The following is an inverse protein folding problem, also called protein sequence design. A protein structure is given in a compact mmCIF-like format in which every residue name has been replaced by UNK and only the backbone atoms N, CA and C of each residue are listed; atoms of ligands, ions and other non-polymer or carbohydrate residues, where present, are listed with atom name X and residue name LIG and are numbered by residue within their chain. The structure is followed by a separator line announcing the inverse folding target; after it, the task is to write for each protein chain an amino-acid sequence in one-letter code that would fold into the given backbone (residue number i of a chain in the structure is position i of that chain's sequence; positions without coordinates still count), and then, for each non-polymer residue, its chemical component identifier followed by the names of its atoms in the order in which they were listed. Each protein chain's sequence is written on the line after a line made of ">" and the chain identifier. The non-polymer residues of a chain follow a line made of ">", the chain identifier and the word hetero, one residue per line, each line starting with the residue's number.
data_IF_359228961467
#
_entry.id   IF_359228961467
#
_cell.length_a   1.000
_cell.length_b   1.000
_cell.length_c   1.000
_cell.angle_alpha   90.00
_cell.angle_beta   90.00
_cell.angle_gamma   90.00
#
_symmetry.space_group_name_H-M   'P 1'
#
loop_
_entity.id
_entity.type
_entity.pdbx_description
1 polymer ?
2 non-polymer ?
3 water ?
#
# COMPACT_ATOMS: atom_id res chain seq x y z
N UNK A 2 -3.44 5.63 11.32
CA UNK A 2 -4.24 4.43 11.68
C UNK A 2 -3.53 3.15 11.24
N UNK A 3 -3.96 2.02 11.78
CA UNK A 3 -3.39 0.73 11.43
C UNK A 3 -1.90 0.65 11.72
N UNK A 4 -1.49 1.23 12.85
CA UNK A 4 -0.08 1.20 13.24
C UNK A 4 0.28 -0.24 13.55
N UNK A 5 1.44 -0.69 13.08
CA UNK A 5 1.86 -2.05 13.35
C UNK A 5 1.43 -3.11 12.36
N UNK A 6 0.37 -2.85 11.60
CA UNK A 6 -0.12 -3.84 10.64
C UNK A 6 0.99 -4.23 9.66
N UNK A 7 0.94 -5.46 9.13
CA UNK A 7 1.99 -5.84 8.18
C UNK A 7 1.85 -4.99 6.92
N UNK A 8 2.94 -4.83 6.18
CA UNK A 8 2.95 -4.01 4.97
C UNK A 8 3.22 -4.72 3.65
N UNK A 9 2.44 -4.36 2.63
CA UNK A 9 2.61 -4.89 1.29
C UNK A 9 3.06 -3.72 0.43
N UNK A 10 4.32 -3.71 0.04
CA UNK A 10 4.83 -2.62 -0.77
C UNK A 10 4.79 -3.01 -2.24
N UNK A 11 4.15 -2.17 -3.05
CA UNK A 11 4.00 -2.43 -4.48
C UNK A 11 5.28 -2.20 -5.26
N UNK A 12 5.86 -3.29 -5.76
CA UNK A 12 7.10 -3.19 -6.51
C UNK A 12 6.99 -3.56 -7.98
N UNK A 13 8.00 -4.27 -8.47
CA UNK A 13 8.06 -4.67 -9.88
C UNK A 13 7.22 -5.89 -10.26
N UNK A 14 6.90 -6.75 -9.30
CA UNK A 14 6.12 -7.93 -9.60
C UNK A 14 4.72 -7.56 -10.09
N UNK A 15 4.03 -8.50 -10.75
CA UNK A 15 2.68 -8.27 -11.27
C UNK A 15 1.67 -7.98 -10.15
N UNK A 16 0.75 -7.04 -10.39
CA UNK A 16 -0.27 -6.67 -9.41
C UNK A 16 -0.92 -7.91 -8.81
N UNK A 17 -1.01 -8.97 -9.60
CA UNK A 17 -1.60 -10.23 -9.17
C UNK A 17 -0.88 -10.79 -7.95
N UNK A 18 0.43 -10.61 -7.88
CA UNK A 18 1.21 -11.12 -6.75
C UNK A 18 0.90 -10.38 -5.46
N UNK A 19 0.73 -9.06 -5.55
CA UNK A 19 0.44 -8.26 -4.37
C UNK A 19 -0.98 -8.50 -3.88
N UNK A 20 -1.90 -8.75 -4.80
CA UNK A 20 -3.27 -9.04 -4.40
C UNK A 20 -3.21 -10.33 -3.56
N UNK A 21 -2.43 -11.30 -4.02
CA UNK A 21 -2.29 -12.58 -3.32
C UNK A 21 -1.70 -12.39 -1.93
N UNK A 22 -0.70 -11.52 -1.83
CA UNK A 22 -0.06 -11.25 -0.55
C UNK A 22 -1.05 -10.60 0.41
N UNK A 23 -1.82 -9.64 -0.12
CA UNK A 23 -2.82 -8.96 0.69
C UNK A 23 -3.84 -9.96 1.22
N UNK A 24 -4.41 -10.76 0.32
CA UNK A 24 -5.40 -11.75 0.71
C UNK A 24 -4.84 -12.82 1.64
N UNK A 25 -3.69 -13.37 1.29
CA UNK A 25 -3.08 -14.41 2.12
C UNK A 25 -2.84 -13.86 3.52
N UNK A 26 -2.35 -12.63 3.59
CA UNK A 26 -2.09 -11.98 4.87
C UNK A 26 -3.37 -11.79 5.67
N UNK A 27 -4.42 -11.32 5.00
CA UNK A 27 -5.71 -11.08 5.66
C UNK A 27 -6.45 -12.36 6.04
N UNK A 28 -6.10 -13.47 5.41
CA UNK A 28 -6.75 -14.74 5.72
C UNK A 28 -6.30 -15.32 7.06
N UNK A 29 -5.21 -14.78 7.61
CA UNK A 29 -4.71 -15.25 8.90
C UNK A 29 -5.72 -14.86 9.98
N UNK A 30 -6.05 -15.80 10.87
CA UNK A 30 -7.03 -15.54 11.93
C UNK A 30 -6.73 -14.33 12.82
N UNK A 31 -5.47 -14.14 13.20
CA UNK A 31 -5.13 -13.03 14.07
C UNK A 31 -4.71 -11.72 13.42
N UNK A 32 -4.88 -11.61 12.11
CA UNK A 32 -4.49 -10.39 11.41
C UNK A 32 -5.69 -9.84 10.65
N UNK A 33 -6.20 -8.70 11.11
CA UNK A 33 -7.36 -8.07 10.49
C UNK A 33 -7.01 -6.83 9.67
N UNK A 34 -5.74 -6.45 9.65
CA UNK A 34 -5.31 -5.26 8.91
C UNK A 34 -4.04 -5.43 8.08
N UNK A 35 -4.00 -4.76 6.94
CA UNK A 35 -2.82 -4.79 6.09
C UNK A 35 -2.74 -3.46 5.36
N UNK A 36 -1.55 -2.89 5.32
CA UNK A 36 -1.34 -1.62 4.66
C UNK A 36 -0.62 -1.82 3.34
N UNK A 37 -1.15 -1.19 2.30
CA UNK A 37 -0.56 -1.28 0.99
C UNK A 37 0.13 0.07 0.77
N UNK A 38 1.39 0.02 0.37
CA UNK A 38 2.17 1.24 0.16
C UNK A 38 2.83 1.25 -1.20
N UNK A 39 3.00 2.45 -1.75
CA UNK A 39 3.62 2.59 -3.06
C UNK A 39 4.09 4.02 -3.26
N UNK A 40 5.01 4.20 -4.19
CA UNK A 40 5.50 5.54 -4.48
C UNK A 40 5.53 5.74 -5.98
N UNK A 41 5.51 7.00 -6.39
CA UNK A 41 5.56 7.33 -7.81
C UNK A 41 4.53 6.65 -8.69
N UNK A 42 4.98 6.15 -9.84
CA UNK A 42 4.11 5.50 -10.81
C UNK A 42 3.41 4.24 -10.28
N UNK A 43 3.95 3.65 -9.21
CA UNK A 43 3.35 2.45 -8.61
C UNK A 43 2.08 2.75 -7.81
N UNK A 44 1.80 4.03 -7.58
CA UNK A 44 0.61 4.40 -6.83
C UNK A 44 -0.66 3.92 -7.54
N UNK A 45 -0.70 4.06 -8.86
CA UNK A 45 -1.86 3.61 -9.64
C UNK A 45 -2.04 2.11 -9.43
N UNK A 46 -0.92 1.40 -9.39
CA UNK A 46 -0.95 -0.04 -9.23
C UNK A 46 -1.37 -0.47 -7.83
N UNK A 47 -1.04 0.34 -6.83
CA UNK A 47 -1.45 0.04 -5.46
C UNK A 47 -2.98 0.12 -5.41
N UNK A 48 -3.53 1.15 -6.05
CA UNK A 48 -4.98 1.33 -6.07
C UNK A 48 -5.65 0.15 -6.78
N UNK A 49 -5.06 -0.29 -7.89
CA UNK A 49 -5.62 -1.41 -8.64
C UNK A 49 -5.67 -2.67 -7.78
N UNK A 50 -4.56 -2.99 -7.13
CA UNK A 50 -4.46 -4.16 -6.27
C UNK A 50 -5.53 -4.11 -5.18
N UNK A 51 -5.68 -2.94 -4.56
CA UNK A 51 -6.68 -2.78 -3.50
C UNK A 51 -8.10 -2.91 -4.04
N UNK A 52 -8.35 -2.35 -5.21
CA UNK A 52 -9.69 -2.42 -5.79
C UNK A 52 -10.04 -3.84 -6.20
N UNK A 53 -9.06 -4.61 -6.65
CA UNK A 53 -9.33 -6.00 -7.03
C UNK A 53 -9.79 -6.71 -5.75
N UNK A 54 -9.05 -6.50 -4.67
CA UNK A 54 -9.38 -7.11 -3.38
C UNK A 54 -10.76 -6.65 -2.89
N UNK A 55 -10.96 -5.33 -2.88
CA UNK A 55 -12.23 -4.76 -2.42
C UNK A 55 -13.45 -5.28 -3.17
N UNK A 56 -13.32 -5.42 -4.49
CA UNK A 56 -14.44 -5.88 -5.30
C UNK A 56 -14.68 -7.38 -5.19
N UNK A 57 -13.64 -8.13 -4.84
CA UNK A 57 -13.80 -9.57 -4.69
C UNK A 57 -14.44 -9.89 -3.34
N UNK A 58 -14.13 -9.07 -2.34
CA UNK A 58 -14.68 -9.25 -1.00
C UNK A 58 -15.36 -7.96 -0.54
N UNK A 59 -16.18 -7.40 -1.42
CA UNK A 59 -16.89 -6.16 -1.15
C UNK A 59 -17.68 -6.14 0.15
N UNK A 60 -18.02 -7.31 0.68
CA UNK A 60 -18.81 -7.35 1.91
C UNK A 60 -18.05 -7.46 3.23
N UNK A 61 -16.77 -7.80 3.21
CA UNK A 61 -16.03 -7.92 4.47
C UNK A 61 -14.67 -7.23 4.56
N UNK A 62 -14.21 -6.63 3.47
CA UNK A 62 -12.93 -5.91 3.51
C UNK A 62 -13.20 -4.45 3.17
N UNK A 63 -12.88 -3.57 4.12
CA UNK A 63 -13.10 -2.13 3.97
C UNK A 63 -11.79 -1.35 3.91
N UNK A 64 -11.83 -0.19 3.26
CA UNK A 64 -10.65 0.67 3.19
C UNK A 64 -10.81 1.57 4.40
N UNK A 65 -10.04 1.28 5.45
CA UNK A 65 -10.12 2.02 6.69
C UNK A 65 -9.51 3.41 6.67
N UNK A 66 -8.40 3.57 5.96
CA UNK A 66 -7.73 4.86 5.92
C UNK A 66 -6.79 4.96 4.73
N UNK A 67 -6.60 6.19 4.24
CA UNK A 67 -5.70 6.45 3.11
C UNK A 67 -4.96 7.75 3.37
N UNK A 68 -3.66 7.74 3.14
CA UNK A 68 -2.84 8.94 3.32
C UNK A 68 -1.89 9.04 2.15
N UNK A 69 -1.62 10.26 1.69
CA UNK A 69 -0.65 10.45 0.62
C UNK A 69 0.38 11.38 1.22
N UNK A 70 1.60 11.31 0.70
CA UNK A 70 2.67 12.13 1.21
C UNK A 70 3.66 12.24 0.08
N UNK A 71 4.79 12.88 0.35
CA UNK A 71 5.83 13.02 -0.66
C UNK A 71 7.16 13.20 0.06
N UNK A 72 8.22 12.73 -0.57
CA UNK A 72 9.57 12.82 -0.02
C UNK A 72 10.43 13.69 -0.91
N UNK A 73 11.31 14.47 -0.29
CA UNK A 73 12.22 15.28 -1.07
C UNK A 73 13.49 14.45 -1.17
N UNK A 74 13.93 14.17 -2.38
CA UNK A 74 15.16 13.41 -2.54
C UNK A 74 16.16 14.38 -3.13
N UNK A 75 17.40 14.29 -2.68
CA UNK A 75 18.39 15.20 -3.20
C UNK A 75 19.74 14.55 -3.40
N UNK A 76 20.52 15.15 -4.29
CA UNK A 76 21.87 14.68 -4.55
C UNK A 76 22.67 15.97 -4.57
N UNK A 77 23.97 15.87 -4.33
CA UNK A 77 24.82 17.05 -4.34
C UNK A 77 25.83 16.87 -5.45
N UNK A 78 26.14 17.94 -6.17
CA UNK A 78 27.14 17.84 -7.22
C UNK A 78 28.46 17.94 -6.46
N UNK A 79 29.56 17.45 -7.05
CA UNK A 79 30.82 17.55 -6.31
C UNK A 79 31.23 18.99 -6.00
N UNK A 80 30.67 19.95 -6.74
CA UNK A 80 30.99 21.36 -6.53
C UNK A 80 30.00 22.08 -5.60
N UNK A 81 29.23 21.31 -4.84
CA UNK A 81 28.30 21.90 -3.90
C UNK A 81 26.91 22.34 -4.36
N UNK A 82 26.48 21.91 -5.54
CA UNK A 82 25.15 22.29 -5.99
C UNK A 82 24.14 21.22 -5.58
N UNK A 83 23.05 21.63 -4.95
CA UNK A 83 22.02 20.69 -4.54
C UNK A 83 20.97 20.57 -5.63
N UNK A 84 20.57 19.34 -5.93
CA UNK A 84 19.55 19.09 -6.94
C UNK A 84 18.50 18.22 -6.27
N UNK A 85 17.24 18.65 -6.34
CA UNK A 85 16.18 17.91 -5.69
C UNK A 85 14.97 17.62 -6.56
N UNK A 86 14.20 16.63 -6.13
CA UNK A 86 12.98 16.20 -6.80
C UNK A 86 12.09 15.62 -5.72
N UNK A 87 10.79 15.64 -5.94
CA UNK A 87 9.86 15.08 -4.97
C UNK A 87 9.29 13.79 -5.53
N UNK A 88 9.06 12.83 -4.65
CA UNK A 88 8.48 11.56 -5.04
C UNK A 88 7.27 11.38 -4.14
N UNK A 89 6.11 11.16 -4.76
CA UNK A 89 4.87 10.98 -4.01
C UNK A 89 4.70 9.54 -3.53
N UNK A 90 3.90 9.37 -2.48
CA UNK A 90 3.64 8.05 -1.94
C UNK A 90 2.19 7.96 -1.50
N UNK A 91 1.72 6.73 -1.33
CA UNK A 91 0.36 6.49 -0.88
C UNK A 91 0.40 5.30 0.07
N UNK A 92 -0.45 5.34 1.09
CA UNK A 92 -0.55 4.24 2.03
C UNK A 92 -2.04 4.00 2.22
N UNK A 93 -2.46 2.75 2.01
CA UNK A 93 -3.86 2.38 2.12
C UNK A 93 -4.03 1.26 3.12
N UNK A 94 -4.82 1.49 4.15
CA UNK A 94 -5.04 0.43 5.12
C UNK A 94 -6.33 -0.30 4.84
N UNK A 95 -6.23 -1.62 4.70
CA UNK A 95 -7.39 -2.46 4.45
C UNK A 95 -7.68 -3.25 5.73
N UNK A 96 -8.95 -3.28 6.13
CA UNK A 96 -9.32 -4.00 7.33
C UNK A 96 -10.46 -4.97 7.04
N UNK A 97 -10.30 -6.20 7.51
CA UNK A 97 -11.29 -7.26 7.32
C UNK A 97 -12.26 -7.28 8.50
N UNK A 98 -13.54 -7.58 8.24
CA UNK A 98 -14.55 -7.65 9.29
C UNK A 98 -14.15 -8.62 10.40
N UNK A 99 -14.48 -8.27 11.65
CA UNK A 99 -14.16 -9.09 12.81
C UNK A 99 -13.35 -10.33 12.47
N UNK A 100 -14.01 -11.31 11.86
CA UNK A 100 -13.33 -12.52 11.41
C UNK A 100 -13.89 -12.98 10.07
N UNK A 101 -15.15 -13.41 10.04
CA UNK A 101 -15.79 -13.85 8.81
C UNK A 101 -17.25 -14.19 9.06
N UNK A 102 -18.00 -14.29 7.98
CA UNK A 102 -19.42 -14.64 8.02
C UNK A 102 -20.17 -14.09 6.83
X LIG B 1 0.31 1.99 -15.00
X LIG B 1 0.29 0.64 -14.53
X LIG B 1 0.79 2.92 -13.88
X LIG B 1 2.17 2.67 -13.62
X LIG C 1 -5.46 -12.65 -9.28
X LIG C 1 -5.79 -14.04 -9.12
X LIG C 1 -5.14 -12.07 -7.91
X LIG C 1 -3.91 -12.62 -7.43
X LIG D 1 1.95 -13.52 4.13
X LIG D 1 1.51 -12.58 5.11
X LIG D 1 3.41 -13.23 3.76
X LIG D 1 4.22 -13.27 4.93
X LIG E 1 0.85 -5.79 -14.99
X LIG E 1 1.50 -6.58 -14.01
X LIG E 1 0.02 -4.71 -14.30
X LIG E 1 0.87 -3.62 -13.91
X LIG F 1 -7.31 -16.92 -4.94
X LIG F 1 -7.71 -18.19 -5.45
X LIG F 1 -6.57 -17.11 -3.62
X LIG F 1 -5.47 -18.01 -3.81
X LIG G 1 -13.16 -16.29 -6.34
X LIG G 1 -14.14 -16.50 -5.32
X LIG G 1 -11.95 -15.61 -5.73
X LIG G 1 -11.18 -16.58 -5.03
#
# INVERSE_FOLDING_TARGET
>A
MACEGAPEVRIGRKPVMNYVLAILTTLMEQGTNQVVVKARGRNINRAVDAVEIVRKRFAKNIEIKDIKIDSQEIEVQTPEGQTRTRRVSSIEICLEKAGESA
>B hetero
1 EDO C1 O1 C2 O2
>C hetero
1 EDO C1 O1 C2 O2
>D hetero
1 EDO C1 O1 C2 O2
>E hetero
1 EDO C1 O1 C2 O2
>F hetero
1 EDO C1 O1 C2 O2
>G hetero
1 EDO C1 O1 C2 O2
#
